data_IF_391554157357
#
_entry.id   IF_391554157357
#
_cell.length_a   1.000
_cell.length_b   1.000
_cell.length_c   1.000
_cell.angle_alpha   90.00
_cell.angle_beta   90.00
_cell.angle_gamma   90.00
#
_symmetry.space_group_name_H-M   'P 1'
#
loop_
_entity.id
_entity.type
_entity.pdbx_description
1 polymer ?
#
# COMPACT_ATOMS: atom_id res chain seq x y z
N UNK A 1 11.28 29.50 4.58
CA UNK A 1 12.89 29.97 3.93
C UNK A 1 13.04 31.07 3.65
N UNK A 2 13.93 31.74 4.46
CA UNK A 2 14.27 33.11 3.87
C UNK A 2 15.82 33.09 3.28
N UNK A 3 15.84 32.99 2.05
CA UNK A 3 17.29 33.08 1.33
C UNK A 3 18.02 33.90 1.21
N UNK A 4 17.68 35.14 2.61
CA UNK A 4 19.05 36.11 2.45
C UNK A 4 20.32 35.63 3.36
N UNK A 5 21.07 36.00 2.51
CA UNK A 5 22.72 35.48 3.24
C UNK A 5 23.11 33.93 2.02
N UNK A 6 22.56 33.06 1.41
CA UNK A 6 22.39 32.11 1.13
C UNK A 6 24.17 31.83 0.30
N UNK A 7 24.91 31.14 1.17
CA UNK A 7 26.73 31.07 0.35
C UNK A 7 26.46 29.79 -0.58
N UNK A 8 26.02 28.80 -0.14
CA UNK A 8 25.83 27.49 -0.40
C UNK A 8 24.61 26.69 -0.12
N UNK A 9 24.36 25.74 -1.22
CA UNK A 9 23.09 25.29 -0.80
C UNK A 9 23.47 23.51 0.29
N UNK A 10 24.54 23.63 0.01
CA UNK A 10 25.49 21.88 0.55
C UNK A 10 26.09 22.76 2.04
N UNK A 11 26.79 23.71 2.01
CA UNK A 11 27.53 24.29 3.32
C UNK A 11 26.78 25.04 4.25
N UNK A 12 26.11 24.33 5.45
CA UNK A 12 25.59 25.21 6.53
C UNK A 12 24.51 26.30 6.06
N UNK A 13 23.63 25.84 4.92
CA UNK A 13 22.06 26.98 4.44
C UNK A 13 21.19 27.25 5.35
N UNK A 14 21.64 26.87 6.54
CA UNK A 14 20.65 27.53 7.69
C UNK A 14 21.61 27.97 8.86
N UNK A 15 20.83 28.31 9.74
CA UNK A 15 21.36 29.43 10.28
C UNK A 15 21.02 28.74 12.03
N UNK A 16 20.19 27.51 11.86
CA UNK A 16 20.25 26.27 12.95
C UNK A 16 19.40 25.23 12.87
N UNK A 17 19.47 24.52 13.39
CA UNK A 17 18.27 23.09 12.89
C UNK A 17 17.83 23.06 14.88
N UNK A 18 16.76 22.92 14.78
CA UNK A 18 16.00 22.37 15.96
C UNK A 18 15.03 21.22 16.04
N UNK A 19 15.19 20.49 17.01
CA UNK A 19 14.21 19.22 17.04
C UNK A 19 14.45 18.74 17.96
N UNK A 20 13.19 17.42 18.06
CA UNK A 20 13.87 16.50 19.14
C UNK A 20 15.16 15.60 19.04
N UNK A 21 16.10 15.42 20.06
CA UNK A 21 16.91 14.54 20.12
C UNK A 21 16.74 13.10 19.63
N UNK A 22 17.21 12.42 18.42
CA UNK A 22 17.29 11.15 17.86
C UNK A 22 18.58 10.20 17.82
N UNK A 23 19.46 10.46 19.11
CA UNK A 23 20.77 9.69 19.46
C UNK A 23 21.84 10.46 18.13
N UNK A 24 22.42 9.45 17.41
CA UNK A 24 23.79 10.17 16.81
C UNK A 24 23.36 10.86 14.94
N UNK A 25 23.54 11.64 14.99
CA UNK A 25 23.15 12.41 13.91
C UNK A 25 23.98 12.71 12.94
N UNK A 26 24.56 12.21 11.95
CA UNK A 26 25.18 12.52 10.76
C UNK A 26 24.96 13.94 9.93
N UNK A 27 25.34 14.74 10.11
CA UNK A 27 25.26 16.10 9.85
C UNK A 27 26.69 16.88 8.18
N UNK A 28 25.99 15.61 7.26
CA UNK A 28 26.73 16.35 5.53
C UNK A 28 26.59 18.04 5.64
N UNK A 29 26.43 18.89 6.20
CA UNK A 29 26.10 20.29 5.78
C UNK A 29 27.05 20.88 6.67
N UNK A 30 27.67 20.81 7.79
CA UNK A 30 28.74 21.29 8.50
C UNK A 30 29.87 21.18 7.36
N UNK A 31 30.46 22.55 7.82
CA UNK A 31 32.20 22.56 6.87
C UNK A 31 32.77 21.32 7.35
N UNK A 32 33.23 21.00 7.97
CA UNK A 32 33.97 19.45 8.56
C UNK A 32 34.09 18.64 7.95
N UNK A 33 32.35 18.19 7.06
CA UNK A 33 32.09 17.18 6.57
C UNK A 33 32.11 17.43 4.33
N UNK A 34 33.43 18.41 4.68
CA UNK A 34 33.63 18.94 2.71
C UNK A 34 34.06 17.04 2.69
N UNK A 35 35.51 17.02 3.19
CA UNK A 35 36.02 15.71 3.02
C UNK A 35 35.22 14.83 2.72
N UNK A 36 34.10 14.15 3.27
CA UNK A 36 32.86 12.77 3.21
C UNK A 36 32.24 13.25 1.81
N UNK A 37 31.64 14.28 2.24
CA UNK A 37 30.61 14.90 0.49
C UNK A 37 31.72 14.61 -0.25
N UNK A 38 32.94 15.04 -0.80
CA UNK A 38 33.83 14.30 -1.51
C UNK A 38 33.88 13.34 -2.02
N UNK A 39 34.46 12.23 -1.05
CA UNK A 39 34.55 11.19 -0.91
C UNK A 39 33.25 10.20 -1.17
N UNK A 40 32.36 10.99 -0.78
CA UNK A 40 31.02 9.76 -1.12
C UNK A 40 30.70 10.05 -3.25
N UNK A 41 31.07 11.16 -3.73
CA UNK A 41 31.05 11.40 -4.93
C UNK A 41 32.07 10.75 -5.78
N UNK A 42 33.38 10.72 -5.07
CA UNK A 42 34.56 9.56 -5.29
C UNK A 42 34.34 8.31 -5.71
N UNK A 43 33.62 7.68 -4.20
CA UNK A 43 33.00 6.39 -4.35
C UNK A 43 32.06 6.31 -5.34
N UNK A 44 31.22 7.00 -5.46
CA UNK A 44 30.19 6.78 -6.46
C UNK A 44 30.76 6.72 -7.84
N UNK A 45 31.77 7.82 -8.41
CA UNK A 45 32.20 7.53 -9.94
C UNK A 45 33.43 6.49 -10.18
N UNK A 46 34.11 5.74 -8.78
CA UNK A 46 34.79 4.79 -8.74
C UNK A 46 34.57 3.48 -8.50
N UNK A 47 33.26 3.74 -8.07
CA UNK A 47 32.40 2.02 -8.00
C UNK A 47 31.39 1.78 -8.22
N UNK A 48 30.03 2.76 -8.71
CA UNK A 48 29.31 3.01 -9.29
C UNK A 48 28.49 2.51 -8.41
N UNK A 49 26.91 3.18 -8.30
CA UNK A 49 25.84 2.73 -7.70
C UNK A 49 25.88 0.84 -7.52
N UNK A 50 25.56 0.00 -8.02
CA UNK A 50 25.72 -1.47 -7.83
C UNK A 50 26.57 -2.26 -7.21
N UNK A 51 28.00 -1.26 -7.21
CA UNK A 51 29.28 -1.62 -6.55
C UNK A 51 29.07 -1.46 -5.27
N UNK A 52 28.18 -0.39 -5.04
CA UNK A 52 28.28 0.48 -3.83
C UNK A 52 27.71 -0.20 -3.05
N UNK A 53 26.12 -0.47 -3.61
CA UNK A 53 25.23 -1.64 -2.78
C UNK A 53 25.49 -2.71 -2.58
N UNK A 54 26.65 -3.72 -3.18
CA UNK A 54 27.08 -4.91 -2.71
C UNK A 54 27.85 -4.69 -1.95
N UNK A 55 29.22 -3.34 -1.47
CA UNK A 55 29.87 -3.22 -0.62
C UNK A 55 28.56 -2.92 0.63
N UNK A 56 28.37 -2.14 0.41
CA UNK A 56 26.99 -2.27 1.56
C UNK A 56 26.52 -3.46 2.51
N UNK A 57 25.99 -3.52 1.52
CA UNK A 57 25.06 -5.31 1.98
C UNK A 57 26.41 -6.10 2.37
N UNK A 58 27.76 -6.07 1.84
CA UNK A 58 28.68 -7.30 2.31
C UNK A 58 29.24 -6.84 3.83
N UNK A 59 28.60 -5.35 4.31
CA UNK A 59 29.14 -4.29 5.74
C UNK A 59 28.02 -5.29 6.16
N UNK A 60 26.68 -4.83 6.20
CA UNK A 60 25.94 -5.68 6.52
C UNK A 60 25.06 -7.16 6.67
N UNK A 61 26.18 -8.17 6.06
CA UNK A 61 26.17 -9.87 6.66
C UNK A 61 26.24 -10.10 7.47
N UNK A 62 26.71 -8.92 9.19
CA UNK A 62 26.05 -9.60 10.41
C UNK A 62 24.30 -9.06 10.70
N UNK A 63 23.47 -8.95 9.76
CA UNK A 63 21.97 -9.02 9.91
C UNK A 63 21.73 -9.75 8.96
N UNK A 64 20.95 -11.03 8.99
CA UNK A 64 20.70 -12.07 8.82
C UNK A 64 19.83 -11.77 7.36
N UNK A 65 20.37 -12.21 6.14
CA UNK A 65 20.09 -12.26 4.59
C UNK A 65 18.29 -12.50 4.44
N UNK A 66 17.80 -11.68 4.35
CA UNK A 66 15.94 -11.61 4.25
C UNK A 66 16.68 -12.14 2.27
N UNK A 67 15.86 -13.16 1.88
CA UNK A 67 15.90 -13.47 -0.10
C UNK A 67 15.51 -11.88 -0.49
N UNK A 68 16.13 -11.54 -1.39
CA UNK A 68 16.19 -10.51 -2.54
C UNK A 68 15.02 -10.72 -2.82
N UNK A 69 14.56 -9.74 -3.20
CA UNK A 69 13.01 -9.51 -3.74
C UNK A 69 13.38 -9.18 -5.09
N UNK A 70 13.22 -10.07 -6.01
CA UNK A 70 12.66 -10.11 -7.53
C UNK A 70 12.25 -9.14 -7.93
N UNK A 71 12.49 -8.28 -8.54
CA UNK A 71 11.97 -7.29 -9.36
C UNK A 71 12.74 -6.51 -10.01
N UNK A 72 12.14 -6.15 -11.23
CA UNK A 72 13.04 -5.88 -12.24
C UNK A 72 13.58 -4.45 -12.79
N UNK A 73 14.89 -4.58 -13.37
CA UNK A 73 15.62 -3.74 -14.52
C UNK A 73 16.09 -4.89 -15.60
N UNK A 74 15.53 -6.27 -15.62
CA UNK A 74 15.96 -6.83 -17.14
C UNK A 74 14.62 -6.93 -17.94
N UNK A 75 15.24 -7.24 -19.43
CA UNK A 75 14.20 -7.75 -20.50
C UNK A 75 13.55 -8.59 -20.18
N UNK A 76 13.76 -9.44 -19.23
CA UNK A 76 12.96 -10.70 -19.50
C UNK A 76 12.54 -10.47 -17.90
N UNK A 77 10.72 -11.13 -17.76
CA UNK A 77 10.04 -11.03 -16.57
C UNK A 77 10.21 -12.20 -15.88
N UNK A 78 11.12 -12.66 -14.75
CA UNK A 78 10.77 -13.53 -14.12
C UNK A 78 9.31 -14.13 -12.76
N UNK A 79 8.77 -14.13 -13.64
CA UNK A 79 7.66 -14.50 -12.22
C UNK A 79 7.51 -16.01 -11.65
N UNK A 80 6.98 -16.16 -10.51
CA UNK A 80 6.60 -17.29 -9.54
C UNK A 80 5.91 -18.11 -10.55
N UNK A 81 6.13 -19.56 -10.51
CA UNK A 81 5.28 -20.20 -11.18
C UNK A 81 3.72 -20.58 -10.89
N UNK A 82 3.49 -19.43 -9.76
CA UNK A 82 2.35 -20.04 -9.29
C UNK A 82 1.23 -18.68 -9.13
N UNK A 83 0.41 -18.21 -9.30
CA UNK A 83 -0.69 -17.17 -9.57
C UNK A 83 -1.59 -16.64 -7.81
N UNK A 84 -1.13 -17.76 -7.08
CA UNK A 84 -2.28 -17.36 -5.69
C UNK A 84 -1.09 -16.47 -4.77
N UNK A 85 -1.83 -15.72 -4.37
CA UNK A 85 -1.51 -14.85 -3.60
C UNK A 85 -1.45 -15.36 -2.17
N UNK A 86 -0.38 -15.22 -1.59
CA UNK A 86 0.06 -16.26 -0.56
C UNK A 86 0.32 -15.00 0.77
N UNK A 87 0.56 -15.35 1.84
CA UNK A 87 0.89 -14.88 2.74
C UNK A 87 2.43 -14.33 3.17
N UNK A 88 3.39 -14.88 2.30
CA UNK A 88 4.37 -15.11 2.35
C UNK A 88 5.16 -13.63 1.07
N UNK A 89 3.81 -13.41 0.34
CA UNK A 89 3.91 -12.30 -0.70
C UNK A 89 3.48 -11.16 -0.12
N UNK A 90 2.81 -10.82 1.10
CA UNK A 90 1.76 -9.57 1.97
C UNK A 90 2.53 -9.28 3.10
N UNK A 91 2.86 -8.44 3.17
CA UNK A 91 3.54 -7.54 4.85
C UNK A 91 2.65 -7.73 5.66
N UNK A 92 0.99 -8.40 6.32
CA UNK A 92 0.40 -8.49 6.73
C UNK A 92 0.06 -7.07 7.49
N UNK A 93 1.01 -6.83 8.23
CA UNK A 93 1.00 -5.39 9.27
C UNK A 93 -0.16 -4.31 8.41
N UNK A 94 1.05 -4.25 7.19
CA UNK A 94 0.22 -3.17 6.00
C UNK A 94 -1.18 -3.30 5.50
N UNK A 95 -1.35 -4.77 5.77
CA UNK A 95 -2.89 -4.67 5.37
C UNK A 95 -3.98 -4.88 5.97
N UNK A 96 -3.34 -5.01 7.42
CA UNK A 96 -4.11 -5.10 8.38
C UNK A 96 -4.23 -3.42 8.66
N UNK A 97 -3.34 -2.53 8.35
CA UNK A 97 -3.55 -1.01 8.25
C UNK A 97 -4.18 -0.59 7.44
N UNK A 98 -4.35 -0.64 6.28
CA UNK A 98 -5.13 -0.73 5.12
C UNK A 98 -6.74 -1.22 5.68
N UNK A 99 -7.00 -1.61 6.26
CA UNK A 99 -8.34 -2.35 6.45
C UNK A 99 -8.70 -1.69 7.46
N UNK A 100 -7.91 -1.37 8.83
CA UNK A 100 -8.14 -0.49 9.63
C UNK A 100 -8.20 1.20 9.53
N UNK A 101 -7.70 1.74 8.77
CA UNK A 101 -7.94 3.25 8.42
C UNK A 101 -9.14 2.98 7.67
N UNK A 102 -9.31 2.18 6.37
CA UNK A 102 -10.85 2.41 6.35
C UNK A 102 -12.25 2.10 7.13
N UNK A 103 -11.63 1.32 8.39
CA UNK A 103 -13.06 1.28 9.49
C UNK A 103 -13.12 2.22 10.32
N UNK A 104 -11.88 3.14 10.76
CA UNK A 104 -11.80 4.08 11.94
C UNK A 104 -12.12 5.36 10.97
N UNK A 105 -11.29 5.67 9.88
CA UNK A 105 -11.18 7.07 9.19
C UNK A 105 -12.27 6.82 8.15
N UNK A 106 -12.93 5.85 7.38
CA UNK A 106 -14.01 6.22 6.61
C UNK A 106 -14.80 6.65 6.59
N UNK A 107 -15.86 6.81 7.70
CA UNK A 107 -16.99 7.14 8.27
C UNK A 107 -16.51 8.67 8.43
N UNK A 108 -15.10 9.25 8.65
CA UNK A 108 -15.02 10.60 8.93
C UNK A 108 -14.65 11.29 8.14
N UNK A 109 -13.34 10.92 7.10
CA UNK A 109 -13.30 11.82 5.72
C UNK A 109 -13.32 11.22 4.71
N UNK A 110 -14.44 10.41 4.69
CA UNK A 110 -15.16 10.06 3.14
C UNK A 110 -16.84 10.48 3.00
N UNK A 111 -17.31 11.59 4.70
CA UNK A 111 -18.83 12.03 4.48
C UNK A 111 -19.24 12.08 3.51
N UNK A 112 -18.38 13.07 2.80
CA UNK A 112 -18.61 13.43 1.24
C UNK A 112 -18.90 12.45 0.07
N UNK A 113 -17.57 10.89 0.47
CA UNK A 113 -17.75 10.03 -0.68
C UNK A 113 -18.66 9.02 -0.24
N UNK A 114 -19.21 8.70 1.07
CA UNK A 114 -20.21 7.79 1.27
C UNK A 114 -21.37 8.58 1.09
N UNK A 115 -22.20 9.87 0.77
CA UNK A 115 -22.44 10.29 0.33
C UNK A 115 -23.20 9.69 -1.21
N UNK A 116 -22.06 9.50 -1.46
CA UNK A 116 -21.63 9.15 -2.99
C UNK A 116 -22.07 7.74 -3.28
N UNK A 117 -23.67 7.58 -3.79
CA UNK A 117 -24.56 6.37 -3.91
C UNK A 117 -23.73 5.55 -4.08
N UNK A 118 -24.06 4.23 -3.47
CA UNK A 118 -23.10 2.65 -3.33
C UNK A 118 -21.69 3.23 -2.85
N UNK A 119 -21.37 3.77 -2.41
CA UNK A 119 -20.07 3.62 -1.72
C UNK A 119 -20.34 3.06 -0.39
N UNK A 120 -20.17 1.66 -0.03
CA UNK A 120 -20.18 1.01 1.11
C UNK A 120 -18.79 0.78 2.20
N UNK A 121 -18.17 0.44 3.31
CA UNK A 121 -17.44 0.03 3.98
C UNK A 121 -16.79 -0.98 3.28
N UNK A 122 -16.96 -2.21 2.21
CA UNK A 122 -16.16 -2.44 1.57
C UNK A 122 -15.60 -1.90 0.07
N UNK A 123 -15.87 -0.72 -0.22
CA UNK A 123 -15.56 -0.40 -1.22
C UNK A 123 -14.18 1.07 -0.62
N UNK A 124 -14.48 1.41 0.59
CA UNK A 124 -13.46 2.16 1.50
C UNK A 124 -12.40 1.27 1.87
N UNK A 125 -12.80 0.36 1.83
CA UNK A 125 -11.43 -0.56 2.04
C UNK A 125 -10.85 -0.84 0.60
N UNK A 126 -11.34 -0.74 -0.07
CA UNK A 126 -10.83 -0.79 -1.88
C UNK A 126 -10.14 0.18 -1.88
N UNK A 127 -10.51 1.41 -1.54
CA UNK A 127 -9.80 2.88 -2.10
C UNK A 127 -9.06 3.04 -0.63
N UNK A 128 -8.84 2.34 0.30
CA UNK A 128 -7.68 2.29 1.51
C UNK A 128 -6.27 1.79 0.28
N UNK A 129 -6.33 1.00 0.31
CA UNK A 129 -5.14 -0.20 -0.62
C UNK A 129 -4.98 0.70 -1.92
N UNK A 130 -6.45 1.05 -2.60
CA UNK A 130 -6.20 2.26 -4.19
C UNK A 130 -4.86 3.75 -3.28
N UNK A 131 -5.15 4.27 -2.15
CA UNK A 131 -4.79 5.42 -1.86
C UNK A 131 -3.38 5.43 -1.55
N UNK A 132 -2.81 3.72 -1.46
CA UNK A 132 -1.26 3.68 -1.22
C UNK A 132 -0.57 3.63 -1.80
N UNK A 133 -1.27 3.16 -3.20
CA UNK A 133 -1.23 3.06 -4.72
C UNK A 133 -0.72 4.57 -5.27
N UNK A 134 -1.62 5.36 -5.13
CA UNK A 134 -1.78 6.81 -5.59
C UNK A 134 -0.53 7.53 -4.87
N UNK A 135 -0.16 7.16 -3.51
CA UNK A 135 0.35 7.96 -2.55
C UNK A 135 1.59 7.28 -1.85
N UNK A 136 1.72 6.21 -1.86
CA UNK A 136 2.64 6.03 -0.77
C UNK A 136 3.86 5.71 -1.99
N UNK A 137 5.47 5.88 -0.49
CA UNK A 137 6.55 5.86 -0.86
C UNK A 137 6.86 4.46 -1.61
N UNK A 138 7.85 4.56 -2.34
CA UNK A 138 8.16 3.23 -3.54
C UNK A 138 8.92 2.24 -2.68
N UNK A 139 9.33 2.51 -1.05
CA UNK A 139 9.71 1.30 -0.43
C UNK A 139 8.20 0.04 0.27
N UNK A 140 7.22 0.90 -0.51
CA UNK A 140 6.09 -0.33 0.28
C UNK A 140 5.49 -0.68 -0.49
N UNK A 141 5.76 -0.73 -2.27
CA UNK A 141 5.60 -1.76 -3.38
C UNK A 141 6.22 -3.48 -2.90
N UNK A 142 6.91 -3.06 -1.98
CA UNK A 142 7.55 -4.55 -1.95
C UNK A 142 6.74 -5.99 -1.64
N UNK A 143 5.64 -5.51 -1.47
CA UNK A 143 4.75 -6.61 -1.75
C UNK A 143 3.68 -6.44 -2.34
N UNK A 144 3.50 -6.74 -4.10
CA UNK A 144 2.52 -5.97 -4.85
C UNK A 144 1.67 -7.01 -4.35
N UNK A 145 1.49 -8.09 -4.33
CA UNK A 145 0.68 -9.09 -4.28
C UNK A 145 -0.74 -8.32 -3.22
N UNK A 146 -0.38 -7.91 -2.40
CA UNK A 146 -1.46 -6.82 -1.29
C UNK A 146 -2.28 -6.02 -1.79
N UNK A 147 -2.04 -5.31 -3.06
CA UNK A 147 -3.20 -4.74 -3.51
C UNK A 147 -3.95 -5.53 -4.37
N UNK A 148 -3.74 -6.49 -5.10
CA UNK A 148 -4.93 -7.30 -5.15
C UNK A 148 -6.15 -7.76 -4.49
N UNK A 149 -5.51 -7.32 -3.19
CA UNK A 149 -6.57 -7.25 -2.44
C UNK A 149 -8.15 -6.50 -2.36
N UNK A 150 -7.97 -5.09 -2.86
CA UNK A 150 -8.68 -4.36 -3.30
C UNK A 150 -9.86 -4.50 -4.30
N UNK A 151 -9.62 -5.32 -5.30
CA UNK A 151 -10.24 -6.12 -6.61
C UNK A 151 -10.27 -7.50 -7.23
N UNK A 152 -9.65 -8.25 -6.26
CA UNK A 152 -9.22 -9.64 -6.41
C UNK A 152 -8.68 -9.64 -7.91
N UNK A 153 -8.91 -10.97 -8.43
CA UNK A 153 -8.36 -11.43 -9.36
C UNK A 153 -9.20 -11.69 -10.46
N UNK A 154 -9.17 -11.95 -11.86
CA UNK A 154 -10.19 -12.80 -13.15
C UNK A 154 -9.98 -14.40 -12.97
N UNK A 155 -8.53 -14.84 -11.75
CA UNK A 155 -8.71 -16.21 -11.98
C UNK A 155 -9.06 -16.64 -10.56
N UNK A 156 -9.74 -16.01 -9.99
CA UNK A 156 -10.47 -16.06 -8.50
C UNK A 156 -8.76 -15.98 -7.17
N UNK A 157 -8.04 -15.33 -7.90
CA UNK A 157 -6.79 -15.26 -6.71
C UNK A 157 -6.23 -13.91 -7.06
N UNK A 158 -6.90 -12.99 -5.30
CA UNK A 158 -6.66 -13.83 -3.90
C UNK A 158 -8.18 -14.28 -4.14
N UNK A 159 -9.57 -13.56 -5.05
CA UNK A 159 -10.69 -13.88 -4.44
C UNK A 159 -11.70 -13.41 -6.01
N UNK A 160 -12.49 -13.73 -6.32
CA UNK A 160 -13.18 -13.32 -7.59
C UNK A 160 -13.35 -11.89 -7.93
N UNK A 161 -13.14 -10.82 -8.85
CA UNK A 161 -13.59 -9.54 -9.12
C UNK A 161 -14.81 -9.37 -8.37
N UNK A 162 -14.73 -8.32 -7.85
CA UNK A 162 -16.21 -7.58 -6.85
C UNK A 162 -16.85 -6.95 -7.62
N UNK A 163 -17.63 -6.67 -8.56
CA UNK A 163 -17.36 -5.57 -9.57
C UNK A 163 -18.84 -4.34 -9.55
N UNK A 164 -19.33 -4.87 -8.58
CA UNK A 164 -20.25 -3.42 -7.81
C UNK A 164 -19.16 -2.24 -7.20
N UNK A 165 -17.96 -3.40 -6.43
CA UNK A 165 -17.29 -2.55 -5.39
C UNK A 165 -16.20 -2.14 -6.52
N UNK A 166 -15.19 -2.87 -8.14
CA UNK A 166 -14.92 -2.33 -9.21
C UNK A 166 -15.45 -0.95 -9.28
N UNK A 167 -16.66 -0.62 -9.81
CA UNK A 167 -17.49 0.17 -10.50
C UNK A 167 -17.41 1.23 -9.63
N UNK A 168 -17.73 1.40 -8.21
CA UNK A 168 -17.80 2.27 -7.43
C UNK A 168 -16.44 3.04 -7.19
N UNK A 169 -15.15 1.89 -6.90
CA UNK A 169 -14.16 2.41 -7.05
C UNK A 169 -13.55 3.53 -8.10
N UNK A 170 -14.01 2.90 -9.35
CA UNK A 170 -13.88 3.35 -10.33
C UNK A 170 -14.25 5.03 -10.38
N UNK A 171 -15.72 5.01 -9.76
CA UNK A 171 -16.62 6.15 -9.97
C UNK A 171 -15.85 7.33 -9.16
N UNK A 172 -15.43 7.20 -7.93
CA UNK A 172 -15.03 7.52 -6.93
C UNK A 172 -13.78 8.42 -7.18
N UNK A 173 -12.43 7.59 -7.81
CA UNK A 173 -11.50 8.14 -8.67
C UNK A 173 -11.97 9.18 -9.52
N UNK A 174 -12.53 8.69 -10.53
CA UNK A 174 -12.98 9.50 -11.79
C UNK A 174 -13.94 11.24 -11.31
N UNK A 175 -14.55 10.98 -10.06
CA UNK A 175 -15.26 11.88 -9.34
C UNK A 175 -13.97 13.11 -9.17
N UNK A 176 -12.97 12.06 -8.09
CA UNK A 176 -11.53 13.08 -7.32
C UNK A 176 -10.93 13.48 -8.51
N UNK A 177 -10.34 12.84 -9.66
CA UNK A 177 -9.75 13.87 -10.48
C UNK A 177 -10.72 14.10 -11.14
N UNK A 178 -12.06 14.77 -11.48
CA UNK A 178 -12.71 15.93 -12.09
C UNK A 178 -13.04 16.41 -11.41
N UNK A 179 -12.93 16.70 -10.38
CA UNK A 179 -13.27 17.74 -9.30
C UNK A 179 -11.82 18.63 -8.57
N UNK A 180 -10.47 17.96 -8.47
CA UNK A 180 -9.28 18.49 -8.42
C UNK A 180 -8.80 18.82 -9.62
N UNK A 181 -9.66 18.92 -11.07
CA UNK A 181 -9.36 19.78 -12.12
C UNK A 181 -10.01 21.10 -12.20
N UNK A 182 -10.75 21.43 -11.24
CA UNK A 182 -11.92 22.49 -10.70
C UNK A 182 -11.26 23.16 -9.24
N UNK A 183 -10.23 22.97 -8.94
CA UNK A 183 -9.52 23.20 -7.78
C UNK A 183 -10.47 22.69 -6.54
N UNK A 184 -11.23 21.51 -6.60
CA UNK A 184 -12.06 21.05 -5.82
C UNK A 184 -11.23 20.21 -5.14
N UNK A 185 -10.41 19.56 -4.33
CA UNK A 185 -8.58 19.11 -3.93
C UNK A 185 -9.65 18.07 -2.33
N UNK A 186 -11.13 18.18 -2.42
CA UNK A 186 -11.37 17.99 -0.73
C UNK A 186 -11.46 15.65 -1.13
N UNK A 187 -11.68 15.74 -1.89
CA UNK A 187 -11.65 14.03 -2.47
C UNK A 187 -10.74 13.61 -2.52
N UNK A 188 -9.54 14.19 -3.70
CA UNK A 188 -8.02 13.70 -3.68
C UNK A 188 -7.81 13.65 -2.05
N UNK A 189 -7.83 14.70 -1.46
CA UNK A 189 -7.25 15.17 -0.08
C UNK A 189 -7.89 13.70 0.67
N UNK A 190 -9.09 13.49 0.55
CA UNK A 190 -9.22 12.15 1.33
C UNK A 190 -8.51 10.95 1.19
N UNK A 191 -8.37 10.85 -0.04
CA UNK A 191 -7.97 9.73 -0.89
C UNK A 191 -6.35 9.68 0.32
N UNK A 192 -5.48 10.97 0.19
CA UNK A 192 -4.38 10.52 0.73
C UNK A 192 -4.85 10.74 2.09
N UNK A 193 -5.44 11.35 2.94
CA UNK A 193 -5.80 10.92 4.55
C UNK A 193 -5.47 9.54 5.05
N UNK A 194 -6.48 8.26 4.15
CA UNK A 194 -6.81 6.88 3.95
C UNK A 194 -5.68 6.70 4.18
N UNK A 195 -4.75 7.31 3.02
CA UNK A 195 -3.27 6.35 2.88
C UNK A 195 -2.13 6.84 4.13
N UNK A 196 -2.52 8.08 4.71
CA UNK A 196 -1.67 8.89 5.64
C UNK A 196 -2.03 7.67 7.39
N UNK A 197 -3.77 7.79 7.59
CA UNK A 197 -3.94 7.17 8.64
C UNK A 197 -3.51 5.42 8.59
N UNK A 198 -3.44 4.73 7.31
CA UNK A 198 -3.28 3.38 7.42
C UNK A 198 -1.89 3.53 7.69
N UNK A 199 -0.52 4.26 7.57
CA UNK A 199 0.72 4.34 8.21
C UNK A 199 0.80 4.34 9.39
N UNK A 200 -0.18 5.24 10.11
CA UNK A 200 -0.18 5.72 11.64
C UNK A 200 -0.95 4.29 12.33
N UNK A 201 -2.03 3.67 12.03
CA UNK A 201 -2.29 2.35 12.85
C UNK A 201 -1.79 1.35 12.33
N UNK A 202 -0.55 1.17 11.12
CA UNK A 202 0.16 0.16 10.75
C UNK A 202 1.04 -0.37 12.12
N UNK A 203 1.15 0.45 12.76
CA UNK A 203 2.55 0.55 14.01
C UNK A 203 2.01 -0.66 14.93
N UNK A 204 0.59 -0.87 15.26
CA UNK A 204 -0.25 -1.57 16.26
C UNK A 204 -1.08 -2.01 16.12
N UNK A 205 -1.65 -2.33 14.48
CA UNK A 205 -2.80 -3.23 14.47
C UNK A 205 -2.55 -4.32 14.25
N UNK A 206 -3.67 -5.32 14.36
CA UNK A 206 -3.39 -6.63 14.13
C UNK A 206 -4.60 -7.01 13.45
N UNK A 207 -4.80 -8.10 12.67
CA UNK A 207 -6.08 -8.38 12.33
C UNK A 207 -6.16 -10.06 11.70
N UNK A 208 -7.15 -10.96 11.06
CA UNK A 208 -7.30 -11.73 10.46
C UNK A 208 -6.04 -12.48 9.89
N UNK A 209 -5.83 -13.65 9.35
CA UNK A 209 -4.88 -13.99 8.69
C UNK A 209 -5.59 -13.41 7.26
N UNK A 210 -4.79 -14.05 6.04
CA UNK A 210 -4.60 -13.96 4.99
C UNK A 210 -5.90 -14.71 4.37
N UNK A 211 -6.23 -15.96 5.14
CA UNK A 211 -6.65 -17.06 4.85
C UNK A 211 -8.24 -16.68 4.86
N UNK A 212 -8.57 -16.03 6.31
CA UNK A 212 -9.60 -15.69 6.58
C UNK A 212 -10.33 -14.30 5.99
N UNK A 213 -9.26 -13.97 5.76
CA UNK A 213 -9.62 -12.47 4.68
C UNK A 213 -10.76 -12.91 3.60
N UNK A 214 -9.19 -13.50 2.52
CA UNK A 214 -9.84 -14.56 1.17
C UNK A 214 -10.99 -15.14 1.54
N UNK A 215 -11.63 -16.24 2.44
CA UNK A 215 -13.10 -16.81 3.01
C UNK A 215 -14.15 -16.11 3.12
N UNK A 216 -13.88 -14.68 3.84
CA UNK A 216 -14.95 -13.49 3.52
C UNK A 216 -15.38 -12.87 2.54
N UNK A 217 -14.28 -13.03 1.69
CA UNK A 217 -14.47 -12.01 0.34
C UNK A 217 -15.07 -12.98 -0.57
N UNK A 218 -15.28 -14.24 -0.71
CA UNK A 218 -15.54 -15.60 -1.16
C UNK A 218 -17.04 -15.88 -0.72
N UNK A 219 -17.20 -15.27 0.67
CA UNK A 219 -18.60 -15.38 1.34
C UNK A 219 -19.23 -14.54 0.90
N UNK A 220 -18.75 -13.20 0.15
CA UNK A 220 -19.35 -12.21 0.11
C UNK A 220 -19.56 -12.25 -1.57
N UNK A 221 -19.11 -12.41 -2.23
CA UNK A 221 -18.61 -12.57 -3.75
C UNK A 221 -19.19 -12.60 -4.71
N UNK A 222 -20.99 -13.56 -4.45
CA UNK A 222 -22.19 -13.52 -5.06
C UNK A 222 -22.68 -12.27 -5.04
N UNK A 223 -22.55 -11.64 -3.51
CA UNK A 223 -23.81 -10.02 -3.56
C UNK A 223 -23.03 -8.90 -4.00
N UNK A 224 -21.30 -8.82 -4.48
CA UNK A 224 -20.39 -7.85 -4.74
C UNK A 224 -20.60 -7.73 -6.61
N UNK A 225 -21.41 -9.29 -6.85
CA UNK A 225 -21.20 -9.31 -8.51
C UNK A 225 -20.27 -9.79 -8.75
N UNK A 226 -19.61 -10.66 -8.13
CA UNK A 226 -18.02 -11.53 -8.00
C UNK A 226 -17.89 -12.05 -9.72
N UNK A 227 -17.41 -11.70 -10.09
CA UNK A 227 -17.12 -12.28 -11.77
C UNK A 227 -14.99 -12.85 -11.61
N UNK A 228 -15.56 -14.33 -12.46
CA UNK A 228 -14.38 -14.53 -13.01
C UNK A 228 -14.35 -15.01 -14.94
N UNK A 229 -12.93 -15.56 -15.11
CA UNK A 229 -12.72 -16.12 -16.23
C UNK A 229 -13.83 -17.40 -16.34
N UNK A 230 -14.12 -18.40 -15.22
CA UNK A 230 -15.46 -19.32 -14.86
C UNK A 230 -16.87 -18.57 -14.55
N UNK A 231 -16.90 -17.22 -14.85
CA UNK A 231 -18.70 -17.04 -15.03
C UNK A 231 -18.75 -16.03 -13.22
N UNK A 232 -20.35 -16.15 -13.17
CA UNK A 232 -20.80 -15.33 -12.10
C UNK A 232 -20.55 -16.14 -10.68
N UNK A 233 -20.40 -15.58 -9.39
CA UNK A 233 -20.05 -16.42 -8.06
C UNK A 233 -21.59 -16.56 -7.89
N UNK A 234 -22.11 -18.00 -7.84
CA UNK A 234 -23.06 -18.16 -7.31
C UNK A 234 -23.19 -17.98 -5.72
N UNK A 235 -24.16 -17.90 -5.04
CA UNK A 235 -24.18 -17.46 -3.46
C UNK A 235 -23.77 -18.97 -2.55
N UNK A 236 -23.13 -19.55 -1.25
CA UNK A 236 -22.85 -20.96 -1.19
C UNK A 236 -24.04 -21.46 -1.06
N UNK A 237 -23.92 -23.04 -1.07
CA UNK A 237 -24.93 -23.52 -0.61
C UNK A 237 -25.27 -23.71 0.79
N UNK A 238 -26.30 -23.47 0.98
CA UNK A 238 -26.79 -23.82 2.77
C UNK A 238 -26.21 -24.98 3.14
N UNK A 239 -25.26 -25.32 4.32
CA UNK A 239 -25.11 -26.23 5.15
C UNK A 239 -26.29 -27.39 4.80
N UNK A 240 -26.26 -28.74 4.65
CA UNK A 240 -27.05 -29.70 4.29
C UNK A 240 -28.29 -30.30 5.69
N UNK A 241 -27.71 -29.56 6.77
CA UNK A 241 -28.22 -30.02 8.11
C UNK A 241 -29.74 -29.32 7.93
N UNK A 242 -30.17 -28.35 7.38
CA UNK A 242 -31.18 -27.20 8.19
C UNK A 242 -32.31 -27.87 6.62
N UNK A 243 -32.07 -28.78 6.08
CA UNK A 243 -33.53 -29.59 5.38
C UNK A 243 -33.72 -30.72 5.95
N UNK A 244 -32.93 -31.63 7.27
CA UNK A 244 -33.76 -32.62 7.73
C UNK A 244 -34.98 -32.11 8.38
N UNK A 245 -34.63 -30.48 9.32
CA UNK A 245 -35.92 -30.45 10.17
C UNK A 245 -37.35 -30.31 9.52
N UNK A 246 -37.46 -30.02 8.15
CA UNK A 246 -38.79 -29.76 7.75
C UNK A 246 -39.72 -30.39 7.47
N UNK A 247 -39.00 -31.66 7.22
CA UNK A 247 -39.68 -33.21 7.22
C UNK A 247 -40.58 -34.06 8.37
N UNK A 248 -40.51 -33.36 9.26
CA UNK A 248 -41.10 -33.96 10.43
C UNK A 248 -41.84 -33.35 11.33
N UNK A 249 -42.64 -32.21 10.77
CA UNK A 249 -43.95 -31.64 10.97
C UNK A 249 -45.11 -32.06 10.66
#
# INVERSE_FOLDING_TARGET
WLSEGLKSFVEQPHAAIEGANQGEIINLTDRRADASRKGQLDLLQDLGPDRILREFAALERDVAAAPEPDQPMLPHLVMPAHHDVRESDVVMRRLHGNMAAAAERGPADFSELLLVPGVGARTVRALALVAEVLHGAPCRFSDPGRFSLAHGGKDRHPFPVPLKVYDETIGVLKSAVYKARLGRDEEIGALKRLDDQSRQVERYVTGPSLKEIVAGEFDQSHLLGGRSVFGWETAPEAPADAKQIKQKR
#
